data_IF_995824071704
#
_entry.id   IF_995824071704
#
_cell.length_a   1.000
_cell.length_b   1.000
_cell.length_c   1.000
_cell.angle_alpha   90.00
_cell.angle_beta   90.00
_cell.angle_gamma   90.00
#
_symmetry.space_group_name_H-M   'P 1'
#
loop_
_entity.id
_entity.type
_entity.pdbx_description
1 polymer ?
#
# COMPACT_ATOMS: atom_id res chain seq x y z
N UNK A 1 -38.67 5.54 6.12
CA UNK A 1 -38.01 4.47 6.15
C UNK A 1 -36.43 4.77 6.93
N UNK A 2 -36.00 4.51 8.19
CA UNK A 2 -34.70 4.86 8.68
C UNK A 2 -33.97 3.45 8.32
N UNK A 3 -33.47 3.85 6.75
CA UNK A 3 -32.05 2.49 6.92
C UNK A 3 -31.00 2.57 7.40
N UNK A 4 -31.83 1.31 8.55
CA UNK A 4 -30.11 0.98 9.25
C UNK A 4 -29.10 0.74 8.50
N UNK A 5 -28.18 1.44 8.15
CA UNK A 5 -26.72 0.41 7.74
C UNK A 5 -25.93 -0.43 8.38
N UNK A 6 -25.87 -1.39 8.08
CA UNK A 6 -25.57 -2.94 8.42
C UNK A 6 -24.34 -2.27 9.61
N UNK A 7 -23.81 -2.72 10.54
CA UNK A 7 -22.39 -2.08 11.61
C UNK A 7 -21.37 -1.77 11.15
N UNK A 8 -20.54 -1.16 11.08
CA UNK A 8 -19.71 -0.83 10.08
C UNK A 8 -18.05 -2.03 10.58
N UNK A 9 -17.98 -2.54 9.72
CA UNK A 9 -16.65 -3.54 9.79
C UNK A 9 -15.86 -2.72 10.24
N UNK A 10 -14.52 -3.48 11.11
CA UNK A 10 -13.15 -3.00 11.75
C UNK A 10 -12.45 -2.21 10.51
N UNK A 11 -11.99 -1.42 10.84
CA UNK A 11 -11.14 -0.97 10.26
C UNK A 11 -9.11 -1.75 10.40
N UNK A 12 -8.77 -2.12 9.21
CA UNK A 12 -7.27 -3.10 9.46
C UNK A 12 -6.53 -2.34 8.74
N UNK A 13 -5.07 -1.35 9.42
CA UNK A 13 -4.48 -0.64 8.99
C UNK A 13 -3.00 -1.54 9.27
N UNK A 14 -1.56 -1.51 8.62
CA UNK A 14 -0.50 -1.89 9.30
C UNK A 14 0.47 -0.69 8.77
N UNK A 15 0.69 0.64 9.39
CA UNK A 15 1.17 1.51 9.03
C UNK A 15 2.93 1.55 9.56
N UNK A 16 4.12 1.87 8.57
CA UNK A 16 5.19 1.85 8.89
C UNK A 16 5.75 3.46 9.21
N UNK A 17 4.98 4.42 9.42
CA UNK A 17 4.99 5.95 9.90
C UNK A 17 5.61 5.39 11.06
N UNK A 18 6.38 6.22 11.45
CA UNK A 18 6.47 6.77 12.99
C UNK A 18 5.42 7.16 13.64
N UNK A 19 5.18 7.26 14.76
CA UNK A 19 4.54 7.79 15.69
C UNK A 19 5.49 8.74 16.58
N UNK A 20 5.68 10.14 16.65
CA UNK A 20 6.40 10.35 17.44
C UNK A 20 5.97 11.25 18.58
N UNK A 21 4.58 10.18 18.85
CA UNK A 21 3.48 11.04 20.32
C UNK A 21 2.66 12.36 19.91
N UNK A 22 2.29 12.65 18.75
CA UNK A 22 1.72 13.95 18.24
C UNK A 22 0.38 12.71 17.38
N UNK A 23 0.21 12.31 17.53
CA UNK A 23 -0.81 11.20 17.47
C UNK A 23 -0.99 11.76 16.13
N UNK A 24 -0.74 12.46 14.97
CA UNK A 24 -0.74 12.09 13.63
C UNK A 24 0.66 11.39 13.30
N UNK A 25 0.34 10.26 13.13
CA UNK A 25 1.70 9.39 12.24
C UNK A 25 2.61 10.14 11.27
N UNK A 26 3.99 10.73 11.20
CA UNK A 26 4.68 11.22 10.51
C UNK A 26 5.40 10.56 9.61
N UNK A 27 5.97 11.45 8.83
CA UNK A 27 6.08 11.26 7.27
C UNK A 27 6.78 10.28 6.95
N UNK A 28 7.92 10.03 8.41
CA UNK A 28 9.25 8.79 8.06
C UNK A 28 8.54 7.44 8.60
N UNK A 29 9.75 6.63 7.92
CA UNK A 29 9.58 5.17 8.75
C UNK A 29 9.99 5.06 10.34
N UNK A 30 8.88 4.50 11.11
CA UNK A 30 8.97 4.20 12.32
C UNK A 30 10.48 3.48 13.15
N UNK A 31 10.73 3.95 13.86
CA UNK A 31 12.41 4.63 14.66
C UNK A 31 12.97 2.90 14.41
N UNK A 32 12.53 2.01 14.51
CA UNK A 32 12.96 0.44 14.74
C UNK A 32 12.78 -0.56 13.95
N UNK A 33 11.77 0.22 12.47
CA UNK A 33 11.41 -0.41 11.53
C UNK A 33 10.79 -1.78 11.73
N UNK A 34 9.19 -1.21 12.90
CA UNK A 34 8.79 -1.58 13.14
C UNK A 34 7.11 -1.42 12.62
N UNK A 35 6.14 -2.37 12.58
CA UNK A 35 4.89 -1.95 11.65
C UNK A 35 3.86 -1.61 12.91
N UNK A 36 2.97 -0.40 12.99
CA UNK A 36 1.97 -0.55 13.81
C UNK A 36 1.31 -0.95 13.08
N UNK A 37 0.07 -1.95 14.33
CA UNK A 37 -0.70 -2.81 13.66
C UNK A 37 -2.44 -2.37 14.42
N UNK A 38 -3.01 -1.45 13.49
CA UNK A 38 -4.34 -0.38 13.91
C UNK A 38 -5.37 -1.62 13.42
N UNK A 39 -6.36 -1.41 14.83
CA UNK A 39 -7.43 -2.13 14.84
C UNK A 39 -8.49 -1.15 15.55
N UNK A 40 -9.65 -0.66 14.57
CA UNK A 40 -10.82 0.15 14.82
C UNK A 40 -12.34 -0.48 14.58
N UNK A 41 -12.90 -0.45 15.53
CA UNK A 41 -14.03 -0.94 15.33
C UNK A 41 -15.33 -0.31 15.28
N UNK A 42 -15.39 1.13 15.05
CA UNK A 42 -16.57 1.49 14.53
C UNK A 42 -15.78 2.98 13.70
N UNK A 43 -16.94 3.13 12.84
CA UNK A 43 -17.30 4.21 11.54
C UNK A 43 -18.74 4.72 12.03
N UNK A 44 -18.27 6.11 12.44
CA UNK A 44 -19.23 7.24 11.56
C UNK A 44 -18.62 8.30 10.59
N UNK A 45 -19.10 8.15 9.06
CA UNK A 45 -18.25 9.31 8.40
C UNK A 45 -18.76 10.95 8.70
N UNK A 46 -18.05 11.29 8.56
CA UNK A 46 -18.42 12.93 8.98
C UNK A 46 -19.86 13.24 8.00
N UNK A 47 -20.71 14.08 8.36
CA UNK A 47 -21.50 14.36 7.57
C UNK A 47 -20.95 15.97 6.88
N UNK A 48 -19.56 16.49 6.13
CA UNK A 48 -19.69 17.08 5.77
C UNK A 48 -18.29 17.70 4.91
N UNK A 49 -17.68 18.39 4.18
CA UNK A 49 -16.63 18.61 3.84
C UNK A 49 -15.77 18.74 4.80
N UNK A 50 -14.36 18.00 4.98
CA UNK A 50 -13.29 17.87 5.73
C UNK A 50 -12.51 18.61 5.64
N UNK A 51 -11.97 19.71 6.15
CA UNK A 51 -11.19 20.32 6.45
C UNK A 51 -10.03 20.24 7.15
N UNK A 52 -8.76 20.74 6.78
CA UNK A 52 -7.46 19.89 7.13
C UNK A 52 -6.96 20.67 8.57
N UNK A 53 -8.10 20.99 9.25
CA UNK A 53 -8.11 21.77 10.73
C UNK A 53 -8.90 20.59 11.55
N UNK A 54 -9.76 20.11 10.72
CA UNK A 54 -11.16 18.95 11.22
C UNK A 54 -10.43 17.93 12.24
N UNK A 55 -10.47 17.66 13.65
CA UNK A 55 -9.94 16.29 14.72
C UNK A 55 -10.14 15.08 14.71
N UNK A 56 -10.50 14.66 12.98
CA UNK A 56 -10.65 13.28 12.43
C UNK A 56 -8.86 13.27 12.33
N UNK A 57 -8.06 13.67 12.78
CA UNK A 57 -6.76 12.97 13.23
C UNK A 57 -6.42 11.73 13.48
N UNK A 58 -6.01 11.29 12.75
CA UNK A 58 -6.04 9.69 12.94
C UNK A 58 -4.71 10.09 14.40
N UNK A 59 -5.31 9.90 15.33
CA UNK A 59 -4.28 9.42 16.10
C UNK A 59 -3.88 7.89 15.70
N UNK A 60 -3.14 8.04 15.36
CA UNK A 60 -2.34 6.48 15.50
C UNK A 60 -2.27 6.11 17.35
N UNK A 61 -2.93 6.77 18.09
CA UNK A 61 -3.19 6.15 19.58
C UNK A 61 -3.14 4.98 19.51
N UNK A 62 -1.42 4.75 20.76
CA UNK A 62 -1.16 3.44 21.50
C UNK A 62 -2.74 2.62 21.57
N UNK A 63 -3.94 3.45 21.96
CA UNK A 63 -5.06 2.96 22.38
C UNK A 63 -5.73 1.81 21.09
N UNK A 64 -5.50 1.82 20.02
CA UNK A 64 -6.03 1.23 18.73
C UNK A 64 -4.96 0.20 18.33
N UNK A 65 -3.80 0.43 19.13
CA UNK A 65 -2.40 -0.51 18.13
C UNK A 65 -2.36 -1.68 18.83
N UNK A 66 -2.74 -2.63 18.41
CA UNK A 66 -2.35 -4.01 18.61
C UNK A 66 -1.44 -4.65 18.25
N UNK A 67 -0.85 -6.21 19.26
CA UNK A 67 0.07 -6.87 18.48
C UNK A 67 -0.27 -7.63 16.98
N UNK A 68 0.93 -7.88 16.34
CA UNK A 68 0.65 -8.38 15.06
C UNK A 68 -0.47 -9.67 15.34
N UNK A 69 -0.12 -10.46 15.76
CA UNK A 69 -0.92 -11.71 16.10
C UNK A 69 -2.54 -11.32 16.75
N UNK A 70 -2.43 -10.67 17.23
CA UNK A 70 -4.04 -10.35 17.72
C UNK A 70 -4.62 -9.70 16.27
N UNK A 71 -4.17 -8.77 15.65
CA UNK A 71 -4.59 -8.07 14.72
C UNK A 71 -4.80 -9.29 13.52
N UNK A 72 -3.85 -9.96 13.37
CA UNK A 72 -4.15 -10.97 12.34
C UNK A 72 -5.10 -12.05 12.24
N UNK A 73 -5.15 -12.44 13.79
CA UNK A 73 -6.22 -13.19 14.43
C UNK A 73 -7.71 -12.49 13.76
N UNK A 74 -8.11 -11.03 14.30
CA UNK A 74 -9.21 -10.00 13.94
C UNK A 74 -9.45 -9.80 12.43
N UNK A 75 -7.98 -9.64 11.48
CA UNK A 75 -8.72 -10.03 10.33
C UNK A 75 -9.05 -10.82 9.99
N UNK A 76 -8.48 -12.58 9.99
CA UNK A 76 -8.97 -13.60 10.13
C UNK A 76 -10.68 -13.78 10.27
N UNK A 77 -10.94 -13.18 11.65
CA UNK A 77 -12.29 -13.43 12.02
C UNK A 77 -12.95 -12.63 11.17
N UNK A 78 -12.32 -11.79 10.76
CA UNK A 78 -13.68 -10.76 9.76
C UNK A 78 -13.82 -11.37 8.68
N UNK A 79 -12.75 -12.08 7.88
CA UNK A 79 -12.73 -12.36 6.84
C UNK A 79 -13.78 -13.92 6.49
N UNK A 80 -13.85 -14.32 8.29
CA UNK A 80 -14.51 -16.04 7.95
C UNK A 80 -14.13 -17.00 6.91
N UNK A 81 -12.67 -17.22 6.48
CA UNK A 81 -12.71 -17.77 5.60
C UNK A 81 -12.51 -17.19 4.04
N UNK A 82 -13.38 -16.31 3.87
CA UNK A 82 -13.29 -14.95 2.41
C UNK A 82 -11.85 -14.68 2.15
N UNK A 83 -11.84 -13.92 1.07
CA UNK A 83 -10.41 -13.02 0.21
C UNK A 83 -10.10 -12.23 1.32
N UNK A 84 -9.24 -11.89 1.15
CA UNK A 84 -8.48 -10.59 2.26
C UNK A 84 -7.62 -9.28 0.95
N UNK A 85 -8.03 -8.45 0.62
CA UNK A 85 -7.57 -7.06 0.06
C UNK A 85 -6.93 -6.76 0.93
N UNK A 86 -5.51 -6.76 0.60
CA UNK A 86 -4.04 -5.31 0.66
C UNK A 86 -4.30 -4.21 -0.21
N UNK A 87 -4.30 -3.11 0.11
CA UNK A 87 -4.40 -1.78 -0.57
C UNK A 87 -3.58 -1.07 -0.17
N UNK A 88 -2.54 -0.68 -0.93
CA UNK A 88 -1.26 -0.37 -1.05
C UNK A 88 -1.83 1.09 -1.77
N UNK A 89 -1.59 2.54 -0.94
CA UNK A 89 -1.71 3.91 -1.53
C UNK A 89 -0.60 4.75 -2.35
N UNK A 90 -1.24 5.48 -3.27
CA UNK A 90 -0.30 5.93 -4.08
C UNK A 90 1.12 6.70 -3.35
N UNK A 91 1.31 8.10 -4.09
CA UNK A 91 2.62 9.41 -3.85
C UNK A 91 1.61 10.23 -2.93
N UNK A 92 2.03 11.31 -1.89
CA UNK A 92 1.43 12.36 -1.80
C UNK A 92 0.28 12.11 -0.42
N UNK A 93 0.02 11.43 0.27
CA UNK A 93 -0.68 10.79 1.15
C UNK A 93 -0.26 11.01 2.80
N UNK A 94 -0.75 11.92 3.50
CA UNK A 94 -1.17 12.06 4.88
C UNK A 94 -1.76 10.76 5.79
N UNK A 95 -1.08 10.68 6.66
CA UNK A 95 -2.33 9.41 7.15
C UNK A 95 -3.56 9.54 7.18
N UNK A 96 -4.32 10.68 7.39
CA UNK A 96 -6.02 10.83 7.41
C UNK A 96 -6.79 10.53 6.11
N UNK A 97 -5.83 10.69 5.12
CA UNK A 97 -6.01 10.89 3.83
C UNK A 97 -5.87 9.30 3.20
N UNK A 98 -4.90 8.76 4.06
CA UNK A 98 -4.73 6.87 3.39
C UNK A 98 -6.09 6.51 4.17
N UNK A 99 -6.52 7.35 5.30
CA UNK A 99 -7.93 6.22 5.77
C UNK A 99 -9.13 6.84 5.02
N UNK A 100 -9.02 8.13 4.18
CA UNK A 100 -10.04 8.63 3.41
C UNK A 100 -10.00 7.44 2.48
N UNK A 101 -9.15 6.74 1.67
CA UNK A 101 -8.85 6.14 0.52
C UNK A 101 -9.21 4.73 0.88
N UNK A 102 -8.94 4.48 2.23
CA UNK A 102 -8.95 2.79 2.45
C UNK A 102 -10.74 2.93 2.77
N UNK A 103 -11.17 4.10 3.54
CA UNK A 103 -12.26 3.91 3.10
C UNK A 103 -13.61 3.78 2.30
N UNK A 104 -13.05 4.69 0.86
CA UNK A 104 -13.27 4.76 -0.79
C UNK A 104 -13.30 3.16 -0.79
N UNK A 105 -12.26 2.39 -0.88
CA UNK A 105 -11.92 0.64 -1.60
C UNK A 105 -12.99 -0.08 -0.52
N UNK A 106 -13.18 0.05 0.62
CA UNK A 106 -13.76 -0.91 1.53
C UNK A 106 -15.33 -0.37 1.28
N UNK A 107 -15.78 1.05 0.90
CA UNK A 107 -17.41 1.10 0.63
C UNK A 107 -17.77 0.30 -0.87
N UNK A 108 -16.27 0.92 -1.78
CA UNK A 108 -16.95 0.11 -2.97
C UNK A 108 -16.80 -1.41 -3.21
N UNK A 109 -16.01 -2.38 -2.59
CA UNK A 109 -16.17 -3.56 -2.08
C UNK A 109 -17.00 -3.83 -1.11
N UNK A 110 -17.81 -3.66 -0.30
CA UNK A 110 -19.27 -3.69 0.57
C UNK A 110 -20.31 -4.28 -0.02
N UNK A 111 -20.57 -3.99 -1.28
CA UNK A 111 -21.63 -4.40 -2.37
C UNK A 111 -21.65 -5.20 -3.10
N UNK A 112 -20.04 -5.92 -3.42
CA UNK A 112 -19.64 -7.02 -3.80
C UNK A 112 -20.48 -8.16 -3.10
N UNK A 113 -20.38 -9.58 -3.76
CA UNK A 113 -21.25 -11.01 -3.24
C UNK A 113 -19.80 -11.42 -2.53
N UNK A 114 -18.77 -10.82 -3.02
CA UNK A 114 -17.22 -11.63 -2.78
C UNK A 114 -17.07 -11.25 -1.01
N UNK A 115 -17.41 -10.88 -0.42
CA UNK A 115 -17.12 -10.33 0.72
C UNK A 115 -15.74 -10.55 1.35
N UNK A 116 -15.38 -9.30 0.68
CA UNK A 116 -13.68 -9.41 0.65
C UNK A 116 -13.44 -7.96 1.87
N UNK A 117 -12.46 -9.01 2.86
CA UNK A 117 -12.17 -7.94 4.12
C UNK A 117 -10.83 -7.11 3.01
N UNK A 118 -11.03 -5.67 3.76
CA UNK A 118 -9.31 -4.95 3.31
C UNK A 118 -9.14 -4.70 4.53
N UNK A 119 -7.45 -4.53 4.11
CA UNK A 119 -6.22 -4.25 4.98
C UNK A 119 -6.21 -2.98 3.92
N UNK A 120 -5.73 -2.28 5.09
CA UNK A 120 -4.35 -0.52 4.45
C UNK A 120 -3.62 -1.07 4.40
N UNK A 121 -2.20 -0.96 3.80
CA UNK A 121 -0.92 -0.91 4.37
C UNK A 121 -0.56 0.45 3.64
N UNK A 122 0.28 1.08 4.89
CA UNK A 122 -0.04 2.49 4.91
C UNK A 122 2.06 2.49 4.86
N UNK A 123 2.82 3.22 4.05
CA UNK A 123 3.87 3.63 3.58
C UNK A 123 3.91 5.33 4.10
N UNK A 124 5.21 4.84 4.30
CA UNK A 124 5.89 6.95 4.30
C UNK A 124 5.83 7.51 3.24
N UNK A 125 4.80 8.68 2.86
CA UNK A 125 4.83 9.23 1.54
C UNK A 125 4.33 10.79 2.62
N UNK A 126 5.02 11.76 1.39
CA UNK A 126 4.76 13.45 2.30
C UNK A 126 4.53 14.18 1.00
N UNK A 127 3.51 14.75 1.10
CA UNK A 127 2.91 15.95 0.45
C UNK A 127 3.25 16.74 -0.36
N UNK A 128 5.08 17.00 0.07
CA UNK A 128 5.78 18.26 -0.73
C UNK A 128 6.42 17.88 -1.96
N UNK A 129 5.31 18.15 -2.57
CA UNK A 129 5.36 17.96 -4.71
C UNK A 129 5.99 19.69 -4.85
N UNK A 130 7.00 19.54 -5.84
CA UNK A 130 7.94 17.81 -6.28
C UNK A 130 9.10 17.93 -5.83
N UNK A 131 9.50 18.35 -4.34
CA UNK A 131 10.93 18.01 -3.61
C UNK A 131 10.80 16.76 -2.89
N UNK A 132 10.25 15.95 -2.75
CA UNK A 132 10.25 14.90 -2.45
C UNK A 132 9.83 13.42 -2.89
N UNK A 133 9.71 14.01 -4.22
CA UNK A 133 9.26 13.08 -5.16
C UNK A 133 9.77 11.77 -4.84
N UNK A 134 11.31 11.71 -5.08
CA UNK A 134 12.90 10.50 -5.27
C UNK A 134 12.21 9.73 -3.72
N UNK A 135 12.36 10.97 -2.57
CA UNK A 135 12.30 10.69 -1.40
C UNK A 135 11.00 9.51 -1.32
N UNK A 136 9.74 10.21 -1.52
CA UNK A 136 8.78 9.04 -1.64
C UNK A 136 8.80 7.91 -2.37
N UNK A 137 9.60 7.52 -3.42
CA UNK A 137 10.13 6.69 -4.50
C UNK A 137 11.07 5.95 -3.43
N UNK A 138 11.93 5.85 -2.79
CA UNK A 138 13.20 5.19 -2.29
C UNK A 138 12.30 4.82 -1.11
N UNK A 139 11.52 5.55 -0.28
CA UNK A 139 10.50 5.01 0.58
C UNK A 139 9.57 3.98 0.32
N UNK A 140 8.81 4.23 -0.66
CA UNK A 140 8.05 2.99 -1.48
C UNK A 140 9.08 1.81 -1.70
N UNK A 141 10.54 2.48 -2.33
CA UNK A 141 11.02 0.67 -2.38
C UNK A 141 11.36 0.06 -0.88
N UNK A 142 11.94 1.18 -0.30
CA UNK A 142 12.19 0.36 1.11
C UNK A 142 10.94 -0.67 2.34
N UNK A 143 9.97 0.11 1.73
CA UNK A 143 8.93 0.00 2.01
C UNK A 143 8.21 -2.17 1.44
N UNK A 144 8.93 -2.18 0.45
CA UNK A 144 8.52 -3.49 -0.13
C UNK A 144 8.86 -4.94 0.65
N UNK A 145 10.76 -5.55 2.11
CA UNK A 145 10.12 -6.22 2.62
C UNK A 145 9.54 -5.77 3.68
N UNK A 146 9.00 -5.13 4.07
CA UNK A 146 7.82 -4.60 4.88
C UNK A 146 6.16 -5.18 4.61
N UNK A 147 5.87 -5.39 3.52
CA UNK A 147 4.74 -6.10 3.04
C UNK A 147 4.77 -7.10 2.84
N UNK A 148 5.72 -7.86 2.75
CA UNK A 148 6.10 -9.19 2.83
C UNK A 148 6.28 -9.89 4.35
N UNK A 149 7.30 -9.25 5.12
CA UNK A 149 6.86 -9.67 6.50
C UNK A 149 6.42 -8.87 7.48
N UNK A 150 5.87 -7.89 7.43
CA UNK A 150 5.10 -7.50 8.65
C UNK A 150 3.00 -7.24 8.15
N UNK A 151 2.97 -7.02 6.96
CA UNK A 151 1.54 -8.18 6.38
C UNK A 151 0.86 -8.76 5.90
N UNK A 152 1.94 -9.62 4.81
CA UNK A 152 1.29 -11.17 4.09
C UNK A 152 1.97 -12.22 5.35
N UNK A 153 3.22 -11.75 5.75
CA UNK A 153 3.09 -13.07 6.99
C UNK A 153 2.50 -12.99 8.07
N UNK A 154 1.98 -11.97 8.35
CA UNK A 154 1.11 -12.02 9.68
C UNK A 154 -0.43 -12.23 9.18
N UNK A 155 -0.92 -12.24 8.23
CA UNK A 155 -1.98 -12.48 7.53
C UNK A 155 -1.91 -14.07 7.51
N UNK A 156 -0.77 -14.79 6.75
CA UNK A 156 -0.78 -16.08 7.41
C UNK A 156 -0.64 -16.95 8.25
N UNK A 157 0.30 -16.11 9.20
CA UNK A 157 0.71 -16.82 10.71
C UNK A 157 -0.86 -17.07 11.45
N UNK A 158 -1.93 -15.69 10.99
CA UNK A 158 -3.18 -16.00 11.53
C UNK A 158 -4.07 -17.07 10.54
N UNK A 159 -3.71 -17.31 9.69
CA UNK A 159 -4.70 -19.12 9.27
C UNK A 159 -5.25 -18.09 7.67
N UNK A 160 -4.89 -17.53 7.49
CA UNK A 160 -5.87 -17.13 6.14
C UNK A 160 -4.48 -17.74 4.73
N UNK A 161 -4.96 -18.37 3.98
CA UNK A 161 -4.48 -19.08 2.99
C UNK A 161 -3.70 -18.06 1.84
N UNK A 162 -2.04 -18.15 1.36
CA UNK A 162 -2.14 -17.43 0.41
C UNK A 162 -2.74 -16.86 -1.14
N UNK A 163 -2.88 -17.76 -1.36
CA UNK A 163 -4.53 -17.86 -2.33
C UNK A 163 -5.02 -17.01 -2.18
N UNK A 164 -5.82 -16.09 -1.18
CA UNK A 164 -7.29 -15.45 -0.57
C UNK A 164 -6.35 -14.28 -0.48
N UNK A 165 -5.44 -14.00 0.24
CA UNK A 165 -4.39 -12.40 -0.42
C UNK A 165 -4.46 -11.91 -1.74
N UNK A 166 -4.80 -10.70 -1.80
CA UNK A 166 -5.13 -10.27 -3.12
C UNK A 166 -4.67 -8.72 -2.84
N UNK A 167 -3.53 -7.79 -3.67
CA UNK A 167 -3.36 -7.10 -4.07
C UNK A 167 -3.62 -6.00 -4.29
N UNK A 168 -4.27 -4.86 -4.27
CA UNK A 168 -4.29 -3.56 -5.18
C UNK A 168 -3.47 -2.37 -4.76
N UNK A 169 -2.99 -1.98 -5.90
CA UNK A 169 -2.04 -0.92 -5.38
C UNK A 169 -2.16 0.30 -6.27
N UNK A 170 -2.12 1.56 -5.82
CA UNK A 170 -2.32 2.54 -6.82
C UNK A 170 -0.90 3.68 -7.15
N UNK A 171 -0.50 4.10 -8.26
CA UNK A 171 0.71 4.70 -8.79
C UNK A 171 1.73 4.05 -7.83
N UNK A 172 2.72 5.12 -7.42
CA UNK A 172 4.10 4.86 -6.44
C UNK A 172 3.66 3.58 -5.16
N UNK A 173 2.67 3.27 -5.50
CA UNK A 173 1.90 1.88 -4.56
C UNK A 173 2.80 0.64 -5.16
N UNK A 174 2.74 0.76 -6.76
CA UNK A 174 3.51 -0.28 -7.45
C UNK A 174 4.60 -0.48 -6.94
N UNK A 175 6.03 0.46 -6.77
CA UNK A 175 7.06 0.49 -5.89
C UNK A 175 6.84 -1.06 -5.02
N UNK A 176 6.34 -0.60 -4.04
CA UNK A 176 6.18 -1.19 -2.48
C UNK A 176 5.90 -2.62 -2.71
N UNK A 177 5.03 -2.95 -3.95
CA UNK A 177 4.28 -4.64 -4.28
C UNK A 177 5.95 -4.89 -5.23
N UNK A 178 6.34 -3.87 -6.05
CA UNK A 178 7.59 -5.02 -6.79
C UNK A 178 8.23 -5.09 -5.71
N UNK A 179 9.04 -4.70 -4.91
CA UNK A 179 9.93 -4.78 -3.81
C UNK A 179 9.74 -5.71 -3.46
N UNK A 180 8.94 -5.98 -2.62
CA UNK A 180 8.52 -7.22 -1.73
C UNK A 180 8.71 -8.49 -2.46
N UNK A 181 8.37 -8.61 -3.74
CA UNK A 181 8.68 -9.70 -4.67
C UNK A 181 9.98 -9.77 -5.55
N UNK A 182 11.18 -9.02 -5.26
CA UNK A 182 12.16 -9.11 -5.92
C UNK A 182 13.14 -10.21 -5.93
N UNK A 183 12.76 -11.17 -5.37
CA UNK A 183 13.19 -12.46 -5.30
C UNK A 183 12.18 -13.86 -5.72
N UNK A 184 12.95 -14.84 -6.19
CA UNK A 184 12.18 -15.63 -6.62
C UNK A 184 10.88 -16.58 -5.16
N UNK A 185 9.90 -16.57 -5.83
CA UNK A 185 8.72 -17.54 -4.34
C UNK A 185 10.20 -19.09 -4.14
N UNK A 186 9.86 -19.19 -2.93
CA UNK A 186 10.06 -20.61 -1.83
C UNK A 186 8.90 -20.73 -1.70
N UNK A 187 7.00 -20.25 -2.07
CA UNK A 187 6.60 -20.46 -1.19
C UNK A 187 5.28 -20.64 -1.69
N UNK A 188 3.71 -20.49 -1.61
CA UNK A 188 2.71 -20.56 -2.37
C UNK A 188 2.47 -19.27 -2.77
N UNK A 189 2.08 -19.02 -3.53
CA UNK A 189 2.02 -17.31 -4.08
C UNK A 189 0.03 -16.53 -3.36
N UNK A 190 0.23 -15.48 -3.27
CA UNK A 190 -0.47 -14.84 -3.58
C UNK A 190 -1.86 -14.66 -4.96
N UNK A 191 -2.71 -14.54 -4.55
CA UNK A 191 -4.15 -14.90 -5.54
C UNK A 191 -3.94 -13.48 -6.93
N UNK A 192 -4.10 -12.39 -6.51
CA UNK A 192 -4.08 -11.46 -7.22
C UNK A 192 -3.43 -10.26 -7.09
N UNK A 193 -2.79 -9.67 -7.99
CA UNK A 193 -1.89 -8.48 -7.73
C UNK A 193 -2.82 -7.21 -8.81
N UNK A 194 -3.61 -6.24 -8.41
CA UNK A 194 -3.57 -5.11 -9.57
C UNK A 194 -2.95 -3.90 -9.23
N UNK A 195 -2.56 -3.23 -10.32
CA UNK A 195 -1.74 -2.47 -10.07
C UNK A 195 -2.75 -0.98 -10.88
N UNK A 196 -3.26 -0.22 -10.36
CA UNK A 196 -4.12 1.02 -10.93
C UNK A 196 -3.01 1.92 -11.42
N UNK A 197 -3.03 2.91 -12.07
CA UNK A 197 -2.10 3.95 -12.63
C UNK A 197 -0.73 3.65 -12.35
N UNK A 198 0.10 2.46 -12.60
CA UNK A 198 0.85 1.74 -12.02
C UNK A 198 2.22 2.94 -12.76
N UNK A 199 2.76 3.25 -11.37
CA UNK A 199 3.82 4.36 -11.64
C UNK A 199 5.26 3.04 -11.19
N UNK A 200 5.58 2.32 -12.24
CA UNK A 200 6.17 1.18 -12.57
C UNK A 200 7.08 1.68 -13.86
N UNK A 201 7.99 1.34 -13.91
CA UNK A 201 8.71 0.84 -15.45
C UNK A 201 7.87 0.04 -16.04
N UNK A 202 7.34 0.51 -17.34
CA UNK A 202 6.55 -0.64 -18.20
C UNK A 202 8.05 -1.34 -18.96
N UNK A 203 9.01 -1.25 -18.87
CA UNK A 203 9.70 -2.13 -18.83
C UNK A 203 10.21 -2.97 -18.28
N UNK A 204 10.18 -3.10 -17.32
CA UNK A 204 10.14 -3.96 -15.85
C UNK A 204 9.23 -5.03 -16.34
N UNK A 205 8.57 -4.99 -16.83
CA UNK A 205 7.29 -6.39 -17.11
C UNK A 205 7.06 -6.62 -18.70
N UNK A 206 8.68 -6.23 -19.32
CA UNK A 206 8.77 -6.70 -20.44
C UNK A 206 9.45 -7.98 -20.70
N UNK A 207 8.95 -8.93 -21.48
CA UNK A 207 8.98 -10.63 -21.81
C UNK A 207 10.84 -10.58 -22.44
N UNK A 208 11.33 -9.39 -22.69
CA UNK A 208 12.61 -9.52 -23.28
C UNK A 208 13.73 -9.13 -22.20
N UNK A 209 12.96 -8.33 -20.81
CA UNK A 209 14.34 -8.03 -20.18
C UNK A 209 14.70 -9.40 -18.95
N UNK A 210 16.50 -8.80 -19.02
CA UNK A 210 17.44 -9.83 -18.74
C UNK A 210 17.06 -9.66 -16.94
N UNK A 211 16.59 -8.70 -16.33
CA UNK A 211 16.68 -8.69 -14.66
C UNK A 211 15.43 -9.02 -14.56
N UNK A 212 15.72 -10.15 -14.13
CA UNK A 212 14.71 -11.53 -13.13
C UNK A 212 13.12 -10.90 -12.99
N UNK A 213 13.24 -9.37 -12.13
CA UNK A 213 12.11 -8.39 -11.77
C UNK A 213 10.92 -9.14 -12.01
N UNK A 214 10.48 -9.24 -13.56
CA UNK A 214 9.16 -9.92 -13.74
C UNK A 214 9.14 -11.35 -13.25
N UNK A 215 10.06 -12.20 -13.44
CA UNK A 215 10.33 -13.61 -13.26
C UNK A 215 9.99 -13.61 -11.64
N UNK A 216 10.86 -12.96 -10.67
CA UNK A 216 10.77 -12.76 -9.10
C UNK A 216 9.02 -12.59 -9.08
N UNK A 217 8.35 -11.62 -9.54
CA UNK A 217 7.38 -10.88 -9.56
C UNK A 217 6.72 -12.18 -9.40
N UNK A 218 6.13 -12.51 -10.87
CA UNK A 218 5.59 -13.85 -11.49
C UNK A 218 5.63 -15.19 -10.69
N UNK A 219 6.63 -15.28 -10.20
CA UNK A 219 7.01 -16.74 -9.12
C UNK A 219 5.95 -16.09 -8.08
N UNK A 220 5.54 -15.08 -7.35
CA UNK A 220 4.98 -15.00 -5.86
C UNK A 220 3.76 -14.81 -6.17
N UNK A 221 3.06 -14.81 -7.26
CA UNK A 221 1.33 -14.26 -7.79
C UNK A 221 0.82 -14.98 -8.74
N UNK A 222 -0.28 -15.50 -8.57
CA UNK A 222 -1.39 -16.22 -9.43
C UNK A 222 -1.80 -15.64 -10.74
N UNK A 223 -1.87 -14.08 -10.23
CA UNK A 223 -2.75 -13.22 -11.48
C UNK A 223 -1.74 -11.85 -11.18
N UNK A 224 -1.89 -11.45 -12.06
CA UNK A 224 -1.16 -9.75 -12.51
C UNK A 224 -1.99 -8.82 -13.47
N UNK A 225 -2.42 -7.99 -13.11
CA UNK A 225 -3.17 -6.93 -13.94
C UNK A 225 -2.53 -5.74 -13.81
N UNK A 226 -2.27 -5.32 -14.63
CA UNK A 226 -1.72 -3.68 -14.88
C UNK A 226 -2.52 -2.88 -15.82
N UNK A 227 -3.02 -1.70 -14.73
CA UNK A 227 -3.26 -0.84 -15.85
C UNK A 227 -2.59 0.50 -16.05
N UNK A 228 -2.07 0.94 -17.13
CA UNK A 228 -1.50 2.29 -17.58
C UNK A 228 -2.70 3.00 -17.99
N UNK A 229 -2.24 4.12 -17.81
CA UNK A 229 -2.96 5.64 -18.35
C UNK A 229 -2.20 5.88 -19.40
N UNK A 230 -2.34 6.42 -20.63
CA UNK A 230 -1.24 6.53 -21.77
C UNK A 230 -1.64 8.34 -21.96
N UNK A 231 -2.50 8.86 -20.56
CA UNK A 231 -2.18 10.27 -20.18
C UNK A 231 -1.81 10.62 -18.88
N UNK A 232 -1.16 9.40 -18.58
CA UNK A 232 -0.90 9.43 -17.20
C UNK A 232 0.93 10.81 -16.88
N UNK A 233 0.54 11.85 -16.05
CA UNK A 233 1.98 12.71 -15.95
C UNK A 233 2.90 12.03 -15.17
N UNK A 234 2.33 10.79 -14.16
CA UNK A 234 3.39 10.45 -13.28
C UNK A 234 4.39 9.21 -14.17
N UNK A 235 3.77 8.57 -15.49
CA UNK A 235 4.53 8.35 -15.94
C UNK A 235 5.49 9.36 -16.97
N UNK A 236 5.21 10.25 -17.75
CA UNK A 236 6.09 11.28 -17.66
C UNK A 236 6.73 11.87 -16.91
N UNK A 237 6.26 12.21 -15.29
CA UNK A 237 7.01 12.54 -14.33
C UNK A 237 8.02 11.59 -14.01
N UNK A 238 8.47 10.31 -14.08
CA UNK A 238 8.83 9.29 -13.98
C UNK A 238 9.96 9.42 -15.31
N UNK A 239 10.08 9.11 -16.52
CA UNK A 239 10.35 9.18 -17.72
C UNK A 239 11.33 11.15 -17.42
N UNK A 240 10.27 11.61 -17.83
CA UNK A 240 11.16 13.34 -17.56
C UNK A 240 12.41 13.12 -16.79
N UNK A 241 12.44 13.13 -15.63
CA UNK A 241 13.33 12.81 -14.58
C UNK A 241 14.47 11.76 -15.13
N UNK A 242 14.03 10.93 -15.41
CA UNK A 242 15.13 9.80 -16.08
C UNK A 242 15.89 9.94 -17.38
N UNK A 243 15.27 11.17 -18.23
CA UNK A 243 16.02 11.60 -19.51
C UNK A 243 16.82 13.22 -18.64
N UNK A 244 16.14 13.30 -17.40
CA UNK A 244 17.27 14.93 -17.12
C UNK A 244 18.37 14.43 -16.17
N UNK A 245 18.43 13.17 -15.95
CA UNK A 245 19.28 12.83 -15.24
C UNK A 245 20.47 11.83 -16.69
N UNK A 246 19.93 11.54 -17.60
CA UNK A 246 20.99 10.97 -18.62
C UNK A 246 21.64 11.96 -19.56
N UNK A 247 21.19 13.40 -19.82
CA UNK A 247 21.04 15.04 -19.80
C UNK A 247 22.97 15.07 -18.83
N UNK A 248 22.73 14.94 -18.03
CA UNK A 248 23.88 15.07 -16.69
C UNK A 248 24.98 14.06 -16.60
N UNK A 249 24.35 13.10 -16.75
CA UNK A 249 25.47 11.64 -16.90
C UNK A 249 26.47 11.83 -18.00
N UNK A 250 25.99 12.13 -19.35
CA UNK A 250 26.80 12.22 -20.67
C UNK A 250 28.03 13.12 -20.53
N UNK A 251 28.13 14.04 -20.00
CA UNK A 251 29.07 15.20 -19.73
C UNK A 251 30.17 14.48 -19.33
N UNK A 252 30.15 14.21 -18.32
CA UNK A 252 30.47 12.98 -17.11
C UNK A 252 31.50 12.23 -17.45
N UNK A 253 30.70 11.29 -18.46
CA UNK A 253 31.66 10.52 -19.10
C UNK A 253 32.78 10.81 -20.36
N UNK A 254 32.60 11.86 -20.68
CA UNK A 254 33.59 12.29 -21.70
C UNK A 254 35.08 13.07 -20.78
N UNK A 255 34.68 13.07 -19.66
CA UNK A 255 35.85 13.85 -18.53
C UNK A 255 36.59 12.66 -18.02
N UNK A 256 36.37 11.17 -17.98
CA UNK A 256 37.24 10.73 -17.64
C UNK A 256 38.21 9.63 -18.74
#
# INVERSE_FOLDING_TARGET
>A
MTTILPPSLPAFIVSLRNDSGHGIPGKEFNTDDTANYVLKTSRNPPSGPVSASDPYTYLLTTDNVVGADAWGKKVAETAAGGPVLIFIHGFSNLAPEVITRYNAVDSGLKNTQAKITVVCFDWPSTKDVPKNYEIDQDAAIKSGPFLKSKCIQVLKNAGILTKNIHILTHSMGGYVAQNAFDTVATEAQVGQVLMAEADVLEAAFNAGNTNNALRCFTSWISHLTVYWSGVDLALEGAMAFAFSMLKIMIPLLILL
#
